data_IF_058257185918
#
_entry.id   IF_058257185918
#
_cell.length_a   1.000
_cell.length_b   1.000
_cell.length_c   1.000
_cell.angle_alpha   90.00
_cell.angle_beta   90.00
_cell.angle_gamma   90.00
#
_symmetry.space_group_name_H-M   'P 1'
#
loop_
_entity.id
_entity.type
_entity.pdbx_description
1 polymer ?
#
# COMPACT_ATOMS: atom_id res chain seq x y z
N UNK A 1 13.87 3.72 -21.55
CA UNK A 1 12.65 3.73 -20.13
C UNK A 1 12.48 2.14 -20.12
N UNK A 2 12.83 1.50 -18.72
CA UNK A 2 12.37 0.09 -19.03
C UNK A 2 10.69 0.46 -18.48
N UNK A 3 10.01 -0.25 -19.50
CA UNK A 3 8.19 -0.33 -19.43
C UNK A 3 8.26 -1.64 -18.36
N UNK A 4 8.31 -1.16 -17.09
CA UNK A 4 7.61 -1.93 -16.51
C UNK A 4 6.24 -2.48 -16.50
N UNK A 5 6.12 -4.28 -17.43
CA UNK A 5 4.63 -4.25 -18.12
C UNK A 5 3.85 -4.22 -16.64
N UNK A 6 2.97 -4.01 -16.61
CA UNK A 6 1.94 -3.79 -15.56
C UNK A 6 0.86 -5.30 -15.88
N UNK A 7 1.16 -6.17 -14.89
CA UNK A 7 0.56 -7.16 -15.20
C UNK A 7 -1.30 -6.85 -14.25
N UNK A 8 -2.09 -6.19 -15.11
CA UNK A 8 -3.41 -5.86 -14.71
C UNK A 8 -4.31 -7.38 -14.22
N UNK A 9 -3.94 -8.18 -14.53
CA UNK A 9 -5.00 -9.55 -14.19
C UNK A 9 -4.15 -10.08 -12.70
N UNK A 10 -3.08 -10.20 -12.35
CA UNK A 10 -1.99 -10.51 -11.07
C UNK A 10 -1.86 -9.76 -10.37
N UNK A 11 -2.29 -8.32 -10.79
CA UNK A 11 -1.83 -7.24 -9.52
C UNK A 11 -2.35 -7.58 -8.35
N UNK A 12 -1.72 -7.17 -7.29
CA UNK A 12 -2.14 -7.20 -5.70
C UNK A 12 -3.17 -5.80 -5.45
N UNK A 13 -3.63 -5.82 -4.59
CA UNK A 13 -4.22 -4.11 -3.88
C UNK A 13 -3.13 -3.54 -3.67
N UNK A 14 -3.01 -2.16 -3.83
CA UNK A 14 -2.32 -1.31 -3.78
C UNK A 14 -2.16 -1.14 -1.97
N UNK A 15 -2.86 -1.73 -1.22
CA UNK A 15 -2.71 -1.15 -0.20
C UNK A 15 -2.91 -2.47 0.72
N UNK A 16 -2.71 -3.67 0.05
CA UNK A 16 -2.39 -4.90 0.77
C UNK A 16 -2.02 -6.35 -0.19
N UNK A 17 -1.77 -7.51 0.25
CA UNK A 17 -1.50 -8.64 -0.59
C UNK A 17 -2.99 -9.10 -1.67
N UNK A 18 -3.95 -9.39 -0.79
CA UNK A 18 -5.08 -9.54 -1.73
C UNK A 18 -5.01 -9.36 -3.09
N UNK A 19 -5.84 -10.01 -4.08
CA UNK A 19 -5.80 -9.82 -5.62
C UNK A 19 -7.12 -8.57 -5.83
N UNK A 20 -6.40 -7.78 -6.49
CA UNK A 20 -7.35 -6.77 -6.67
C UNK A 20 -8.65 -6.93 -7.54
N UNK A 21 -9.96 -6.72 -7.70
CA UNK A 21 -10.96 -6.63 -7.80
C UNK A 21 -11.66 -5.30 -8.74
N UNK A 22 -11.06 -4.84 -8.01
CA UNK A 22 -11.51 -2.84 -8.94
C UNK A 22 -9.80 -2.22 -9.34
N UNK A 23 -10.13 -1.28 -10.59
CA UNK A 23 -8.85 -0.37 -10.90
C UNK A 23 -9.89 0.69 -11.07
N UNK A 24 -8.67 1.75 -10.15
CA UNK A 24 -9.12 3.31 -10.67
C UNK A 24 -8.14 3.69 -10.89
N UNK A 25 -8.27 5.09 -11.49
CA UNK A 25 -7.32 6.05 -12.20
C UNK A 25 -7.40 7.25 -11.21
N UNK A 26 -6.61 7.94 -10.60
CA UNK A 26 -6.71 9.58 -9.69
C UNK A 26 -5.72 10.52 -10.49
N UNK A 27 -6.55 11.28 -10.51
CA UNK A 27 -5.21 12.81 -10.58
C UNK A 27 -4.82 13.40 -9.05
N UNK A 28 -3.72 13.23 -8.67
CA UNK A 28 -3.62 13.10 -7.40
C UNK A 28 -2.92 15.04 -7.89
N UNK A 29 -3.20 16.13 -6.48
CA UNK A 29 -2.61 17.00 -6.44
C UNK A 29 -1.16 17.21 -6.86
N UNK A 30 -0.65 18.50 -7.04
CA UNK A 30 0.80 18.44 -7.31
C UNK A 30 1.22 18.19 -5.83
N UNK A 31 2.49 17.35 -6.17
CA UNK A 31 3.33 17.64 -5.28
C UNK A 31 4.51 18.44 -4.61
N UNK A 32 5.20 18.95 -3.68
CA UNK A 32 5.64 20.18 -3.16
C UNK A 32 7.06 19.57 -3.98
N UNK A 33 7.91 19.02 -4.31
CA UNK A 33 8.95 18.90 -5.13
C UNK A 33 8.51 19.33 -6.76
N UNK A 34 7.15 19.04 -7.23
CA UNK A 34 6.97 20.01 -8.37
C UNK A 34 5.56 19.93 -8.39
N UNK A 35 5.25 21.53 -7.91
CA UNK A 35 4.23 22.33 -7.84
C UNK A 35 3.57 22.57 -9.33
N UNK A 36 3.70 22.22 -10.66
CA UNK A 36 3.14 22.89 -11.39
C UNK A 36 3.18 21.15 -12.39
N UNK A 37 3.07 20.16 -11.66
CA UNK A 37 2.96 19.12 -12.45
C UNK A 37 1.77 17.63 -12.01
N UNK A 38 1.29 17.32 -12.88
CA UNK A 38 -0.34 16.74 -12.71
C UNK A 38 0.69 15.13 -12.51
N UNK A 39 0.22 14.67 -11.22
CA UNK A 39 0.16 13.68 -11.25
C UNK A 39 -0.99 12.45 -11.41
N UNK A 40 -0.73 11.26 -11.95
CA UNK A 40 -2.04 10.30 -12.19
C UNK A 40 -1.20 9.01 -11.22
N UNK A 41 -2.62 8.54 -10.69
CA UNK A 41 -1.95 7.31 -9.50
C UNK A 41 -3.43 6.45 -10.11
N UNK A 42 -2.67 4.90 -10.55
CA UNK A 42 -3.26 3.85 -10.85
C UNK A 42 -3.62 2.79 -9.69
N UNK A 43 -4.93 2.81 -9.10
CA UNK A 43 -5.11 2.35 -7.86
C UNK A 43 -5.44 1.16 -8.04
N UNK A 44 -5.19 -0.19 -7.19
CA UNK A 44 -5.73 -1.07 -7.48
C UNK A 44 -6.24 -1.65 -5.90
N UNK A 45 -7.47 -2.02 -6.31
CA UNK A 45 -8.36 -2.11 -4.52
C UNK A 45 -8.83 -3.92 -4.80
N UNK A 46 -8.93 -4.04 -3.35
CA UNK A 46 -9.36 -5.78 -3.15
C UNK A 46 -10.69 -5.31 -2.39
N UNK A 47 -11.74 -6.14 -2.46
CA UNK A 47 -12.39 -6.50 -0.90
C UNK A 47 -13.09 -5.54 -0.41
N UNK A 48 -11.67 -5.96 1.04
CA UNK A 48 -11.42 -5.23 2.03
C UNK A 48 -11.51 -3.61 2.01
N UNK A 49 -10.69 -3.44 0.89
CA UNK A 49 -10.20 -1.88 0.29
C UNK A 49 -11.36 -1.31 -0.62
N UNK A 50 -12.42 -1.35 -1.33
CA UNK A 50 -13.16 -0.93 -2.37
C UNK A 50 -13.52 0.37 -1.53
N UNK A 51 -13.89 0.52 -0.46
CA UNK A 51 -14.73 1.76 -0.23
C UNK A 51 -14.09 3.03 0.61
N UNK A 52 -12.26 2.46 0.61
CA UNK A 52 -10.94 3.35 1.09
C UNK A 52 -11.14 4.36 0.16
N UNK A 53 -10.35 5.39 0.45
CA UNK A 53 -10.26 6.40 -0.41
C UNK A 53 -9.16 6.77 -0.81
N UNK A 54 -8.80 7.59 -1.88
CA UNK A 54 -7.15 7.27 -2.24
C UNK A 54 -6.22 7.94 -1.33
N UNK A 55 -6.59 8.67 -0.20
CA UNK A 55 -5.20 9.16 0.72
C UNK A 55 -5.34 8.13 1.69
N UNK A 56 -6.26 7.10 2.20
CA UNK A 56 -6.43 5.82 2.76
C UNK A 56 -5.50 4.71 2.43
N UNK A 57 -5.60 4.44 0.88
CA UNK A 57 -5.16 3.92 0.21
C UNK A 57 -3.38 4.22 -0.27
N UNK A 58 -3.38 5.53 0.33
CA UNK A 58 -1.17 5.44 0.33
C UNK A 58 -1.07 5.85 0.82
N UNK A 59 -1.61 5.95 2.20
CA UNK A 59 -0.94 5.31 3.85
C UNK A 59 -0.47 4.01 4.00
N UNK A 60 -1.81 3.30 3.48
CA UNK A 60 -2.11 2.06 3.42
C UNK A 60 -0.88 1.25 2.73
N UNK A 61 -0.13 1.73 1.21
CA UNK A 61 0.17 1.49 0.58
C UNK A 61 1.93 1.90 1.04
N UNK A 62 2.11 3.08 2.05
CA UNK A 62 3.23 3.21 2.56
C UNK A 62 3.47 2.05 3.42
N UNK A 63 2.52 1.31 4.45
CA UNK A 63 3.02 0.40 5.04
C UNK A 63 2.91 -1.11 4.47
N UNK A 64 2.81 -1.52 3.43
CA UNK A 64 2.92 -2.23 3.08
C UNK A 64 4.34 -2.21 2.33
N UNK A 65 4.88 -1.48 1.89
CA UNK A 65 6.36 -1.21 1.24
C UNK A 65 7.46 -0.81 2.41
N UNK A 66 6.79 -0.47 3.69
CA UNK A 66 7.74 -0.41 4.97
C UNK A 66 7.94 -1.56 5.21
N UNK A 67 6.85 -2.63 5.00
CA UNK A 67 6.54 -3.95 5.64
C UNK A 67 6.94 -5.12 4.58
N UNK A 68 7.08 -4.93 3.21
CA UNK A 68 7.36 -5.96 2.19
C UNK A 68 8.69 -6.70 2.67
N UNK A 69 9.18 -6.67 3.22
CA UNK A 69 10.51 -7.68 3.36
C UNK A 69 10.22 -8.23 4.80
N UNK A 70 9.30 -7.77 5.82
CA UNK A 70 9.44 -8.73 7.07
C UNK A 70 8.75 -10.29 6.53
N UNK A 71 9.46 -11.05 7.25
CA UNK A 71 8.80 -12.58 7.21
C UNK A 71 7.79 -12.78 8.15
N UNK A 72 6.95 -13.88 8.45
CA UNK A 72 6.11 -14.04 9.49
C UNK A 72 7.16 -14.56 10.66
N UNK A 73 8.43 -15.07 10.59
CA UNK A 73 9.27 -14.80 11.69
C UNK A 73 9.92 -13.52 12.35
N UNK A 74 9.50 -12.71 11.53
CA UNK A 74 9.57 -11.53 11.87
C UNK A 74 8.88 -10.42 12.90
N UNK A 75 7.60 -11.08 12.72
CA UNK A 75 6.64 -10.67 13.54
C UNK A 75 6.14 -11.64 15.09
N UNK A 76 6.71 -10.81 15.84
CA UNK A 76 6.55 -11.10 17.63
C UNK A 76 5.09 -11.43 17.83
N UNK A 77 4.39 -12.35 18.15
CA UNK A 77 3.38 -12.53 18.73
C UNK A 77 2.79 -10.76 19.75
N UNK A 78 1.27 -10.83 19.99
CA UNK A 78 1.03 -9.74 20.50
C UNK A 78 1.19 -9.73 22.14
N UNK A 79 1.42 -11.27 22.91
CA UNK A 79 1.46 -11.84 24.08
C UNK A 79 3.22 -11.23 24.74
N UNK A 80 3.86 -11.77 23.32
CA UNK A 80 5.75 -11.30 23.43
C UNK A 80 5.84 -9.91 23.33
N UNK A 81 4.93 -9.04 22.74
CA UNK A 81 5.51 -7.31 22.48
C UNK A 81 5.54 -7.06 23.62
N UNK A 82 3.94 -7.83 24.45
CA UNK A 82 3.58 -6.20 25.52
C UNK A 82 4.29 -7.19 26.80
N UNK A 83 5.01 -8.44 26.39
CA UNK A 83 5.73 -9.35 27.09
C UNK A 83 7.45 -8.34 27.39
N UNK A 84 7.62 -7.71 26.52
CA UNK A 84 9.27 -6.65 26.41
C UNK A 84 8.95 -5.27 26.81
N UNK A 85 7.50 -5.21 27.28
CA UNK A 85 7.42 -3.61 27.08
C UNK A 85 7.78 -3.64 29.38
N UNK A 86 7.06 -4.37 29.65
CA UNK A 86 6.74 -4.44 30.74
C UNK A 86 7.96 -4.69 31.75
N UNK A 87 9.38 -4.63 30.83
CA UNK A 87 10.79 -5.31 31.09
C UNK A 87 11.10 -4.02 31.75
N UNK A 88 10.84 -2.47 31.60
CA UNK A 88 11.58 -1.54 32.13
C UNK A 88 10.88 -1.06 33.68
#
# INVERSE_FOLDING_TARGET
MPTNNIDFHNAECSACHKKHIDIKTEIVAPSLDRPNAIRKKIIFRCEDHIDCDVDEIEKLALVKKRFQNLDENDLVDVETFFNQLDCE
#
